data_IF_707551662922
#
_entry.id   IF_707551662922
#
_cell.length_a   1.000
_cell.length_b   1.000
_cell.length_c   1.000
_cell.angle_alpha   90.00
_cell.angle_beta   90.00
_cell.angle_gamma   90.00
#
_symmetry.space_group_name_H-M   'P 1'
#
loop_
_entity.id
_entity.type
_entity.pdbx_description
1 polymer ?
#
# COMPACT_ATOMS: atom_id res chain seq x y z
N UNK A 1 -11.02 -24.12 4.14
CA UNK A 1 -12.48 -22.81 3.54
C UNK A 1 -11.65 -21.93 3.98
N UNK A 2 -11.58 -20.94 3.23
CA UNK A 2 -11.41 -19.72 3.59
C UNK A 2 -12.43 -18.79 4.46
N UNK A 3 -12.28 -18.18 5.56
CA UNK A 3 -13.02 -17.52 6.00
C UNK A 3 -13.86 -16.22 4.81
N UNK A 4 -13.13 -16.14 4.17
CA UNK A 4 -13.59 -14.75 2.88
C UNK A 4 -14.28 -15.87 1.90
N UNK A 5 -15.85 -15.69 1.57
CA UNK A 5 -16.42 -16.21 0.53
C UNK A 5 -15.81 -14.95 -0.64
N UNK A 6 -15.83 -15.48 -1.76
CA UNK A 6 -15.85 -14.28 -2.83
C UNK A 6 -16.45 -14.75 -3.84
N UNK A 7 -17.35 -13.31 -4.40
CA UNK A 7 -17.96 -13.90 -5.47
C UNK A 7 -17.76 -12.97 -7.19
N UNK A 8 -17.80 -13.95 -8.31
CA UNK A 8 -17.58 -12.86 -8.99
C UNK A 8 -18.62 -12.00 -9.46
N UNK A 9 -18.60 -10.78 -9.68
CA UNK A 9 -19.51 -9.35 -10.35
C UNK A 9 -19.42 -9.44 -11.64
N UNK A 10 -18.26 -8.99 -11.74
CA UNK A 10 -18.00 -9.07 -13.07
C UNK A 10 -16.38 -9.74 -13.68
N UNK A 11 -16.36 -10.40 -14.63
CA UNK A 11 -15.19 -10.97 -15.04
C UNK A 11 -14.53 -9.89 -16.13
N UNK A 12 -13.31 -9.69 -15.74
CA UNK A 12 -12.23 -9.05 -17.15
C UNK A 12 -11.44 -10.26 -17.56
N UNK A 13 -10.76 -9.56 -18.15
CA UNK A 13 -9.64 -10.80 -19.10
C UNK A 13 -8.77 -11.17 -18.07
N UNK A 14 -8.72 -12.70 -18.01
CA UNK A 14 -7.89 -13.26 -16.98
C UNK A 14 -6.39 -13.66 -16.90
N UNK A 15 -5.06 -12.90 -16.20
CA UNK A 15 -4.06 -12.59 -16.44
C UNK A 15 -3.52 -13.58 -15.11
N UNK A 16 -1.89 -13.96 -15.66
CA UNK A 16 -1.46 -14.27 -14.49
C UNK A 16 -0.49 -13.22 -13.78
N UNK A 17 -0.80 -12.23 -14.71
CA UNK A 17 0.14 -10.77 -13.76
C UNK A 17 -1.44 -9.68 -13.22
N UNK A 18 -1.69 -9.50 -11.87
CA UNK A 18 -2.84 -8.78 -11.29
C UNK A 18 -2.87 -7.71 -10.51
N UNK A 19 -2.71 -6.58 -11.07
CA UNK A 19 -2.79 -5.51 -9.93
C UNK A 19 -4.28 -5.79 -8.84
N UNK A 20 -3.78 -5.20 -7.99
CA UNK A 20 -5.18 -5.43 -6.93
C UNK A 20 -5.06 -4.41 -5.76
N UNK A 21 -6.49 -4.47 -5.86
CA UNK A 21 -7.38 -2.68 -5.28
C UNK A 21 -8.41 -3.42 -4.54
N UNK A 22 -9.03 -2.63 -3.12
CA UNK A 22 -10.00 -2.36 -2.84
C UNK A 22 -11.03 -1.43 -2.37
N UNK A 23 -12.08 -1.39 -2.83
CA UNK A 23 -13.07 -0.25 -2.60
C UNK A 23 -14.06 -0.70 -1.63
N UNK A 24 -14.85 -0.31 -0.20
CA UNK A 24 -15.98 -0.38 0.22
C UNK A 24 -15.87 0.97 1.39
N UNK A 25 -17.33 1.22 2.25
CA UNK A 25 -17.26 2.10 3.10
C UNK A 25 -17.58 1.69 4.33
N UNK A 26 -17.55 2.31 5.39
CA UNK A 26 -17.11 2.27 7.10
C UNK A 26 -18.22 3.16 7.63
N UNK A 27 -19.44 2.47 8.07
CA UNK A 27 -20.44 2.95 8.93
C UNK A 27 -20.84 4.85 8.67
N UNK A 28 -20.39 5.43 9.69
CA UNK A 28 -20.35 7.12 8.62
C UNK A 28 -19.69 7.88 8.34
N UNK A 29 -19.69 7.23 7.07
CA UNK A 29 -18.46 7.53 6.33
C UNK A 29 -17.80 8.97 6.47
N UNK A 30 -16.58 9.11 7.15
CA UNK A 30 -15.42 10.62 6.87
C UNK A 30 -15.10 11.27 5.76
N UNK A 31 -15.53 10.60 4.45
CA UNK A 31 -15.20 10.84 3.14
C UNK A 31 -16.22 11.00 2.24
N UNK A 32 -16.58 11.87 1.49
CA UNK A 32 -17.22 11.94 -0.11
C UNK A 32 -17.19 11.07 -0.50
N UNK A 33 -18.28 10.10 -0.75
CA UNK A 33 -18.50 8.76 -1.35
C UNK A 33 -17.92 9.24 -3.27
N UNK A 34 -18.10 10.17 -3.65
CA UNK A 34 -17.55 11.04 -4.99
C UNK A 34 -16.31 10.66 -5.02
N UNK A 35 -15.28 10.85 -4.09
CA UNK A 35 -13.70 11.11 -3.97
C UNK A 35 -13.11 9.86 -4.59
N UNK A 36 -13.60 9.03 -3.77
CA UNK A 36 -13.26 7.37 -4.10
C UNK A 36 -13.71 6.96 -5.71
N UNK A 37 -14.83 7.27 -6.27
CA UNK A 37 -14.98 7.13 -7.48
C UNK A 37 -14.31 7.72 -8.49
N UNK A 38 -13.72 8.94 -8.36
CA UNK A 38 -12.80 9.78 -9.02
C UNK A 38 -11.24 9.11 -8.87
N UNK A 39 -10.97 9.03 -7.09
CA UNK A 39 -9.80 8.06 -7.36
C UNK A 39 -9.54 7.11 -7.62
N UNK A 40 -10.80 5.84 -8.16
CA UNK A 40 -11.08 4.57 -8.82
C UNK A 40 -10.30 4.73 -10.13
N UNK A 41 -11.36 5.53 -11.03
CA UNK A 41 -11.24 6.19 -12.46
C UNK A 41 -9.70 6.24 -12.52
N UNK A 42 -9.65 7.25 -11.84
CA UNK A 42 -7.78 7.55 -12.17
C UNK A 42 -7.05 6.39 -12.11
N UNK A 43 -7.21 5.81 -11.21
CA UNK A 43 -6.10 4.48 -10.75
C UNK A 43 -6.12 3.46 -12.10
N UNK A 44 -7.39 3.19 -12.44
CA UNK A 44 -7.81 2.66 -13.72
C UNK A 44 -7.08 3.43 -14.83
N UNK A 45 -7.30 4.67 -15.31
CA UNK A 45 -6.04 5.27 -16.16
C UNK A 45 -4.75 5.11 -16.13
N UNK A 46 -4.09 4.89 -14.70
CA UNK A 46 -2.41 4.66 -14.83
C UNK A 46 -2.15 2.97 -14.76
N UNK A 47 -3.73 1.94 -14.85
CA UNK A 47 -3.09 0.74 -14.67
C UNK A 47 -2.94 0.63 -16.51
N UNK A 48 -3.23 1.82 -17.50
CA UNK A 48 -3.25 1.63 -19.06
C UNK A 48 -1.92 0.89 -19.41
N UNK A 49 -1.26 1.75 -19.19
CA UNK A 49 0.96 1.23 -19.28
C UNK A 49 0.64 0.01 -19.12
N UNK A 50 -0.01 -0.95 -18.00
CA UNK A 50 0.08 -2.23 -17.74
C UNK A 50 -1.04 -2.93 -18.21
N UNK A 51 -0.92 -3.36 -19.71
CA UNK A 51 -2.02 -3.87 -20.14
C UNK A 51 -2.02 -5.11 -20.42
N UNK A 52 -1.14 -5.65 -20.06
CA UNK A 52 -0.89 -7.32 -19.76
C UNK A 52 -1.25 -7.84 -18.67
N UNK A 53 -1.71 -6.37 -17.48
CA UNK A 53 -1.95 -7.24 -16.01
C UNK A 53 -4.01 -6.89 -16.08
N UNK A 54 -3.89 -7.77 -15.63
CA UNK A 54 -5.76 -7.64 -14.59
C UNK A 54 -5.49 -7.15 -13.69
N UNK A 55 -6.87 -6.28 -13.51
CA UNK A 55 -7.33 -5.27 -12.34
C UNK A 55 -8.32 -5.59 -11.44
N UNK A 56 -7.79 -6.70 -10.27
CA UNK A 56 -8.96 -7.00 -9.39
C UNK A 56 -9.66 -6.37 -8.49
N UNK A 57 -10.66 -6.07 -8.18
CA UNK A 57 -11.27 -4.60 -7.28
C UNK A 57 -11.97 -5.24 -6.40
N UNK A 58 -11.60 -5.26 -5.33
CA UNK A 58 -12.51 -6.46 -4.24
C UNK A 58 -13.63 -5.22 -3.25
N UNK A 59 -14.86 -5.61 -3.17
CA UNK A 59 -15.92 -4.47 -2.96
C UNK A 59 -16.83 -5.37 -2.12
N UNK A 60 -17.67 -4.95 -1.22
CA UNK A 60 -18.69 -5.45 -0.51
C UNK A 60 -20.38 -4.72 -0.76
N UNK A 61 -20.91 -4.91 -0.17
CA UNK A 61 -22.57 -4.47 -0.53
C UNK A 61 -22.31 -2.98 -0.30
N UNK A 62 -21.24 -2.29 0.20
CA UNK A 62 -21.20 -0.93 0.34
C UNK A 62 -20.96 -0.48 -1.07
N UNK A 63 -20.05 -1.10 -1.48
CA UNK A 63 -19.63 -0.20 -2.66
C UNK A 63 -19.65 -0.99 -4.14
N UNK A 64 -20.58 -2.12 -4.08
CA UNK A 64 -20.68 -2.64 -5.66
C UNK A 64 -21.40 -2.30 -6.69
N UNK A 65 -22.12 -1.82 -6.45
CA UNK A 65 -22.77 -1.15 -7.91
C UNK A 65 -22.39 0.80 -8.59
N UNK A 66 -21.49 1.30 -7.34
CA UNK A 66 -20.80 2.18 -8.50
C UNK A 66 -19.54 2.01 -9.15
N UNK A 67 -18.41 0.61 -8.27
CA UNK A 67 -17.55 -0.07 -8.39
C UNK A 67 -18.25 -0.71 -9.69
N UNK A 68 -19.15 -0.81 -9.59
CA UNK A 68 -19.44 -2.25 -11.49
C UNK A 68 -19.89 -0.65 -12.37
N UNK A 69 -20.40 0.37 -12.07
CA UNK A 69 -20.38 1.02 -12.78
C UNK A 69 -19.47 2.04 -13.26
N UNK A 70 -18.18 2.38 -12.32
CA UNK A 70 -17.19 2.82 -12.99
C UNK A 70 -16.12 1.98 -13.85
N UNK A 71 -16.33 0.73 -13.28
CA UNK A 71 -15.48 -0.30 -14.17
C UNK A 71 -15.97 -0.14 -15.42
N UNK A 72 -17.22 -0.18 -15.67
CA UNK A 72 -18.00 0.00 -16.92
C UNK A 72 -17.41 -0.90 -17.95
N UNK A 73 -17.31 -1.30 -19.13
CA UNK A 73 -16.85 -2.35 -20.23
C UNK A 73 -15.21 -2.16 -20.01
N UNK A 74 -14.68 -1.74 -19.10
CA UNK A 74 -13.13 -2.37 -19.27
C UNK A 74 -12.64 -3.65 -18.90
N UNK A 75 -11.98 -3.61 -20.50
CA UNK A 75 -12.16 -5.76 -20.62
C UNK A 75 -10.77 -6.19 -19.43
N UNK A 76 -10.23 -5.47 -19.13
CA UNK A 76 -8.91 -6.15 -17.68
C UNK A 76 -9.56 -5.94 -16.35
N UNK A 77 -10.73 -5.07 -16.31
CA UNK A 77 -11.39 -5.45 -14.77
C UNK A 77 -11.98 -6.18 -14.09
N UNK A 78 -11.71 -7.03 -13.35
CA UNK A 78 -12.35 -7.83 -12.53
C UNK A 78 -12.94 -7.75 -11.03
N UNK A 79 -14.44 -7.56 -10.64
CA UNK A 79 -15.06 -6.92 -9.79
C UNK A 79 -15.19 -8.13 -9.06
N UNK A 80 -15.01 -8.22 -7.73
CA UNK A 80 -14.89 -8.79 -6.93
C UNK A 80 -15.40 -8.81 -6.09
N UNK A 81 -16.86 -9.37 -5.53
CA UNK A 81 -17.79 -9.37 -4.08
C UNK A 81 -16.55 -10.52 -3.15
N UNK A 82 -16.63 -9.84 -1.47
CA UNK A 82 -15.89 -10.59 -0.68
C UNK A 82 -17.28 -10.60 0.41
N UNK A 83 -17.36 -11.02 1.33
CA UNK A 83 -18.12 -11.40 2.29
C UNK A 83 -17.57 -12.43 3.07
N UNK A 84 -16.98 -11.83 4.54
CA UNK A 84 -16.94 -12.36 5.68
C UNK A 84 -17.44 -12.66 6.67
N UNK A 85 -18.23 -13.22 7.28
CA UNK A 85 -19.43 -13.68 7.97
C UNK A 85 -18.92 -13.02 9.48
N UNK A 86 -17.75 -13.65 10.61
CA UNK A 86 -17.31 -13.37 11.59
C UNK A 86 -16.69 -11.69 11.70
N UNK A 87 -16.71 -11.25 10.19
CA UNK A 87 -16.24 -9.81 10.42
C UNK A 87 -17.35 -8.89 10.01
N UNK A 88 -18.51 -9.33 9.69
CA UNK A 88 -19.86 -8.40 8.98
C UNK A 88 -20.18 -7.53 9.92
N UNK A 89 -20.62 -6.61 9.59
CA UNK A 89 -21.65 -5.29 9.99
C UNK A 89 -22.17 -4.73 9.27
N UNK A 90 -23.18 -4.64 9.81
CA UNK A 90 -24.42 -4.22 8.38
C UNK A 90 -24.15 -4.69 7.19
N UNK A 91 -24.29 -3.91 6.48
CA UNK A 91 -24.15 -3.75 4.73
C UNK A 91 -22.68 -3.79 4.63
N UNK A 92 -21.96 -3.75 5.54
CA UNK A 92 -20.48 -3.66 4.92
C UNK A 92 -20.07 -4.60 6.34
N UNK A 93 -18.44 -4.18 6.43
CA UNK A 93 -17.13 -5.19 7.68
C UNK A 93 -17.01 -4.04 8.28
N UNK A 94 -16.15 -4.83 9.46
CA UNK A 94 -15.89 -4.08 10.88
C UNK A 94 -14.78 -3.69 10.24
N UNK A 95 -14.96 -2.23 10.54
CA UNK A 95 -13.82 -0.85 10.30
C UNK A 95 -13.08 -1.08 9.18
N UNK A 96 -11.95 -1.53 9.31
CA UNK A 96 -10.67 -1.24 7.59
C UNK A 96 -10.67 -2.99 7.23
N UNK A 97 -11.86 -3.77 7.86
CA UNK A 97 -11.37 -5.34 7.35
C UNK A 97 -11.52 -5.11 5.88
N UNK A 98 -12.03 -4.67 4.80
CA UNK A 98 -11.91 -4.66 3.39
C UNK A 98 -10.37 -4.31 3.08
N UNK A 99 -9.74 -3.84 3.76
CA UNK A 99 -7.88 -3.41 2.97
C UNK A 99 -7.26 -4.38 3.14
N UNK A 100 -7.46 -5.46 4.37
CA UNK A 100 -7.14 -7.10 3.90
C UNK A 100 -7.54 -7.52 3.04
N UNK A 101 -8.57 -7.50 2.01
CA UNK A 101 -8.99 -8.20 0.66
C UNK A 101 -8.56 -8.20 -0.24
N UNK A 102 -7.89 -7.07 -0.32
CA UNK A 102 -6.57 -6.94 -1.87
C UNK A 102 -5.57 -7.98 -1.64
N UNK A 103 -5.52 -8.54 -0.30
CA UNK A 103 -3.99 -9.48 -0.21
C UNK A 103 -4.13 -10.84 -0.82
N UNK A 104 -5.47 -11.16 -1.08
CA UNK A 104 -6.21 -12.19 -1.11
C UNK A 104 -5.45 -12.90 -2.50
N UNK A 105 -5.22 -11.95 -3.78
CA UNK A 105 -4.12 -12.66 -4.77
C UNK A 105 -2.82 -13.22 -4.36
N UNK A 106 -2.30 -12.63 -3.55
CA UNK A 106 -0.82 -12.86 -3.30
C UNK A 106 -1.06 -14.81 -2.58
N UNK A 107 -1.63 -15.17 -2.38
CA UNK A 107 -2.08 -16.69 -1.99
C UNK A 107 -2.61 -17.45 -2.96
N UNK A 108 -2.48 -16.97 -4.76
CA UNK A 108 -2.85 -17.37 -5.24
C UNK A 108 -1.66 -18.13 -6.52
N UNK A 109 -1.91 -19.24 -7.28
CA UNK A 109 -0.79 -19.20 -8.31
C UNK A 109 -1.01 -18.13 -9.46
N UNK A 110 -0.15 -17.10 -9.30
CA UNK A 110 -0.24 -16.09 -9.78
C UNK A 110 1.26 -16.10 -10.18
N UNK A 111 1.89 -15.01 -11.25
CA UNK A 111 3.33 -14.56 -11.75
C UNK A 111 3.71 -13.54 -10.75
N UNK A 112 2.44 -12.55 -11.21
CA UNK A 112 3.17 -11.13 -10.14
C UNK A 112 1.52 -10.64 -9.39
N UNK A 113 1.66 -10.04 -8.59
CA UNK A 113 0.43 -9.57 -7.35
C UNK A 113 0.88 -7.87 -7.37
N UNK A 114 0.36 -7.00 -8.04
CA UNK A 114 0.64 -5.83 -7.55
C UNK A 114 -0.41 -5.50 -6.62
N UNK A 115 0.03 -5.13 -5.31
CA UNK A 115 -1.35 -5.01 -4.68
C UNK A 115 -0.93 -3.03 -4.35
N UNK A 116 -2.38 -2.48 -4.51
CA UNK A 116 -2.20 -0.79 -4.45
C UNK A 116 -3.76 -0.39 -3.78
N UNK A 117 -3.20 0.91 -2.96
CA UNK A 117 -4.51 1.68 -2.70
C UNK A 117 -4.93 2.41 -3.98
N UNK A 118 -5.88 2.88 -4.19
CA UNK A 118 -6.52 3.77 -4.80
C UNK A 118 -6.33 4.89 -5.39
N UNK A 119 -6.05 5.65 -3.92
CA UNK A 119 -5.86 6.99 -3.78
C UNK A 119 -4.43 7.50 -3.84
N UNK A 120 -3.63 6.91 -4.97
CA UNK A 120 -1.96 6.77 -5.33
C UNK A 120 -2.23 8.11 -6.29
N UNK A 121 -0.70 8.52 -6.41
CA UNK A 121 -0.21 9.11 -7.64
C UNK A 121 0.12 8.42 -8.44
N UNK A 122 0.04 9.39 -9.63
CA UNK A 122 0.12 9.05 -10.63
C UNK A 122 1.63 7.81 -11.45
N UNK A 123 2.38 8.26 -10.53
CA UNK A 123 3.40 7.45 -10.98
C UNK A 123 3.81 5.96 -9.86
N UNK A 124 2.77 5.91 -9.08
CA UNK A 124 2.85 4.73 -8.50
C UNK A 124 3.01 3.06 -9.13
N UNK A 125 2.07 3.40 -10.25
CA UNK A 125 2.08 2.16 -11.07
C UNK A 125 3.00 2.54 -12.29
N UNK A 126 4.14 2.19 -11.87
CA UNK A 126 5.18 2.63 -13.13
C UNK A 126 5.53 1.41 -13.38
N UNK A 127 5.44 0.80 -15.26
CA UNK A 127 5.68 -0.06 -15.91
C UNK A 127 7.39 -0.62 -16.06
N UNK A 128 8.10 0.47 -15.73
CA UNK A 128 9.59 0.70 -15.75
C UNK A 128 9.94 0.22 -14.56
N UNK A 129 9.14 -0.11 -13.09
CA UNK A 129 9.50 -0.35 -12.05
C UNK A 129 9.08 -1.97 -11.78
N UNK A 130 7.45 -2.19 -12.74
CA UNK A 130 7.77 -3.26 -13.39
C UNK A 130 8.83 -4.52 -13.97
N UNK A 131 9.21 -3.56 -14.78
CA UNK A 131 10.12 -3.98 -15.46
C UNK A 131 11.70 -4.30 -15.02
N UNK A 132 11.97 -3.52 -13.85
CA UNK A 132 13.67 -3.60 -12.87
C UNK A 132 12.89 -4.64 -12.03
N UNK A 133 11.51 -5.38 -11.72
CA UNK A 133 11.42 -6.39 -10.47
C UNK A 133 11.48 -7.53 -11.52
N UNK A 134 10.57 -7.66 -12.69
CA UNK A 134 11.15 -8.98 -13.33
C UNK A 134 12.37 -9.40 -13.73
N UNK A 135 13.47 -8.12 -14.10
CA UNK A 135 14.83 -8.62 -14.69
C UNK A 135 15.59 -9.26 -13.69
N UNK A 136 15.21 -7.99 -12.45
CA UNK A 136 16.09 -8.47 -11.23
C UNK A 136 15.77 -9.54 -10.43
N UNK A 137 14.69 -9.90 -10.87
CA UNK A 137 14.50 -11.57 -10.32
C UNK A 137 14.16 -12.04 -8.86
N UNK A 138 13.25 -10.91 -8.62
CA UNK A 138 12.82 -10.43 -7.50
C UNK A 138 11.74 -11.10 -6.73
N UNK A 139 11.81 -11.75 -5.77
CA UNK A 139 10.76 -12.72 -4.80
C UNK A 139 9.15 -11.79 -4.63
N UNK A 140 9.90 -10.65 -3.84
CA UNK A 140 9.03 -9.62 -3.03
C UNK A 140 9.50 -8.14 -3.27
N UNK A 141 8.93 -7.16 -3.80
CA UNK A 141 9.20 -5.51 -3.86
C UNK A 141 8.39 -4.91 -2.76
N UNK A 142 9.28 -4.44 -1.66
CA UNK A 142 8.74 -4.02 -0.48
C UNK A 142 8.84 -2.10 -0.76
N UNK A 143 7.84 -0.93 -0.90
CA UNK A 143 8.14 0.43 -0.26
C UNK A 143 7.99 0.58 0.65
N UNK A 144 8.73 1.67 1.28
CA UNK A 144 9.32 2.41 2.59
C UNK A 144 9.55 3.63 2.20
N UNK A 145 9.28 4.70 3.63
CA UNK A 145 9.82 5.81 3.28
C UNK A 145 10.70 5.55 4.51
N UNK A 146 11.72 7.03 4.43
CA UNK A 146 12.71 7.08 5.62
C UNK A 146 12.24 7.34 7.52
N UNK A 147 11.61 7.95 7.15
CA UNK A 147 11.00 7.96 8.72
C UNK A 147 9.56 7.09 9.40
N UNK A 148 9.93 6.23 8.34
CA UNK A 148 8.74 4.58 8.58
C UNK A 148 9.06 3.53 9.08
N UNK A 149 10.22 3.24 9.01
CA UNK A 149 11.01 2.29 9.64
C UNK A 149 11.09 2.06 11.30
N UNK A 150 10.66 1.33 11.88
CA UNK A 150 10.55 1.59 13.62
C UNK A 150 9.79 2.11 14.00
N UNK A 151 9.14 3.17 13.42
CA UNK A 151 7.88 4.05 14.15
C UNK A 151 6.39 2.99 14.23
N UNK A 152 6.03 2.39 13.33
CA UNK A 152 4.99 1.88 13.31
C UNK A 152 5.13 0.44 13.96
N UNK A 153 5.76 -0.84 13.34
CA UNK A 153 5.80 -1.94 13.48
C UNK A 153 6.89 -2.30 14.12
N UNK A 154 7.82 -1.86 14.17
CA UNK A 154 8.95 -2.12 15.09
C UNK A 154 9.65 -2.77 14.35
N UNK A 155 9.93 -2.88 12.66
CA UNK A 155 10.72 -3.74 12.24
C UNK A 155 11.40 -2.46 11.33
N UNK A 156 12.47 -3.24 10.56
CA UNK A 156 13.26 -2.32 8.91
C UNK A 156 12.92 -2.39 7.71
N UNK A 157 12.56 -1.63 7.41
CA UNK A 157 12.06 -1.48 5.72
C UNK A 157 10.60 -2.08 5.90
N UNK A 158 9.61 -1.40 6.73
CA UNK A 158 8.69 -1.65 6.87
C UNK A 158 7.84 -1.32 5.79
N UNK A 159 6.72 -2.57 5.30
CA UNK A 159 6.14 -2.44 4.32
C UNK A 159 5.25 -1.78 4.30
N UNK A 160 5.18 -0.54 3.55
CA UNK A 160 3.75 0.00 2.86
C UNK A 160 2.52 -0.64 2.29
N UNK A 161 1.43 -1.00 3.10
CA UNK A 161 0.11 -1.79 2.50
C UNK A 161 -0.23 -1.29 1.26
N UNK A 162 -0.23 0.00 0.68
CA UNK A 162 -1.35 0.34 -0.20
C UNK A 162 0.34 0.33 -1.93
N UNK A 163 1.62 -0.20 -1.39
CA UNK A 163 2.28 -0.35 -2.67
C UNK A 163 4.00 -1.30 -2.36
N UNK A 164 3.29 -2.27 -2.74
CA UNK A 164 4.13 -3.50 -2.88
C UNK A 164 3.79 -4.52 -3.87
N UNK A 165 4.71 -5.21 -4.75
CA UNK A 165 4.93 -6.38 -5.41
C UNK A 165 5.05 -7.66 -5.14
N UNK A 166 4.10 -8.39 -5.27
CA UNK A 166 4.70 -10.00 -4.71
C UNK A 166 4.83 -10.60 -6.09
N UNK A 167 6.11 -11.87 -6.54
CA UNK A 167 5.79 -12.56 -7.23
C UNK A 167 6.26 -13.94 -6.71
N UNK A 168 6.00 -14.47 -5.36
CA UNK A 168 5.55 -15.25 -4.61
C UNK A 168 4.72 -15.83 -4.37
N UNK A 169 3.97 -17.06 -4.23
CA UNK A 169 2.91 -17.06 -3.60
C UNK A 169 2.91 -17.48 -2.25
N UNK A 170 2.35 -16.98 -1.32
CA UNK A 170 2.37 -16.80 0.32
C UNK A 170 1.31 -18.23 0.77
N UNK A 171 1.81 -18.85 1.37
CA UNK A 171 0.66 -19.87 2.18
C UNK A 171 -0.36 -19.63 2.71
N UNK A 172 -1.47 -20.07 1.50
CA UNK A 172 -2.62 -20.12 3.09
C UNK A 172 -3.04 -19.66 4.29
N UNK A 173 -1.86 -20.28 4.69
CA UNK A 173 -2.22 -20.90 6.33
C UNK A 173 -1.88 -19.14 7.43
N UNK A 174 -1.15 -18.62 6.31
CA UNK A 174 -0.81 -17.03 7.14
C UNK A 174 -1.99 -15.88 7.23
N UNK A 175 -2.92 -16.03 6.33
CA UNK A 175 -3.83 -15.36 6.39
C UNK A 175 -4.91 -16.13 7.37
N UNK A 176 -4.89 -17.27 7.28
CA UNK A 176 -5.98 -18.20 8.08
C UNK A 176 -5.27 -18.19 9.45
N UNK A 177 -4.27 -17.77 10.01
CA UNK A 177 -3.60 -17.99 11.40
C UNK A 177 -3.94 -16.25 11.90
N UNK A 178 -3.58 -15.21 11.19
CA UNK A 178 -4.12 -13.70 11.55
C UNK A 178 -5.65 -13.90 11.71
N UNK A 179 -6.48 -14.33 11.05
CA UNK A 179 -7.91 -14.13 11.37
C UNK A 179 -8.31 -14.77 12.54
N UNK A 180 -7.88 -16.26 12.47
CA UNK A 180 -8.16 -16.99 13.44
C UNK A 180 -7.75 -16.10 14.56
N UNK A 181 -6.57 -15.41 15.14
CA UNK A 181 -6.07 -14.85 15.91
C UNK A 181 -7.10 -13.24 16.39
N UNK A 182 -7.24 -13.20 15.32
CA UNK A 182 -8.28 -11.94 15.35
C UNK A 182 -9.46 -11.80 15.90
N UNK A 183 -10.32 -13.36 15.72
CA UNK A 183 -11.73 -13.51 16.15
C UNK A 183 -11.55 -14.35 17.31
N UNK A 184 -10.39 -14.89 17.76
CA UNK A 184 -10.39 -15.35 19.27
C UNK A 184 -10.18 -14.37 20.01
N UNK A 185 -10.09 -13.27 19.66
CA UNK A 185 -9.23 -11.88 21.02
C UNK A 185 -7.97 -12.01 20.85
N UNK A 186 -7.14 -13.12 20.42
CA UNK A 186 -5.37 -13.26 21.06
C UNK A 186 -4.78 -12.13 20.49
N UNK A 187 -5.42 -10.71 19.69
CA UNK A 187 -4.40 -9.85 19.42
C UNK A 187 -5.36 -8.72 20.12
N UNK A 188 -6.09 -8.80 20.83
CA UNK A 188 -7.06 -7.50 21.29
C UNK A 188 -6.32 -6.91 21.79
N UNK A 189 -5.34 -6.76 22.58
CA UNK A 189 -4.17 -6.20 23.30
C UNK A 189 -3.57 -5.06 21.90
N UNK A 190 -3.44 -5.76 21.12
CA UNK A 190 -2.51 -5.26 19.87
C UNK A 190 -3.73 -4.21 18.82
N UNK A 191 -4.90 -4.72 18.82
CA UNK A 191 -5.83 -3.70 18.50
C UNK A 191 -6.20 -2.59 19.37
N UNK A 192 -5.98 -3.25 20.53
CA UNK A 192 -6.38 -1.61 21.73
C UNK A 192 -5.11 -0.71 21.07
N UNK A 193 -3.68 -0.81 21.46
CA UNK A 193 -2.63 -0.44 21.24
C UNK A 193 -3.26 0.24 19.51
N UNK A 194 -3.49 -0.09 18.63
CA UNK A 194 -3.39 0.47 17.52
C UNK A 194 -4.60 1.47 17.40
N UNK A 195 -6.32 1.28 17.81
CA UNK A 195 -7.20 2.03 18.71
C UNK A 195 -6.41 3.02 19.45
N UNK A 196 -5.96 3.36 20.28
CA UNK A 196 -5.30 4.36 20.92
C UNK A 196 -4.29 5.20 19.80
N UNK A 197 -3.34 4.57 19.33
CA UNK A 197 -2.59 5.56 18.74
C UNK A 197 -3.53 5.96 17.03
N UNK A 198 -4.37 5.58 17.27
CA UNK A 198 -5.33 6.67 16.14
C UNK A 198 -6.38 7.54 17.02
N UNK A 199 -5.89 8.44 16.66
CA UNK A 199 -6.28 9.65 17.80
C UNK A 199 -7.82 10.24 16.64
N UNK A 200 -7.79 9.50 15.18
CA UNK A 200 -8.49 10.17 13.98
C UNK A 200 -9.65 9.49 13.64
N UNK A 201 -9.28 8.04 14.10
CA UNK A 201 -10.54 7.26 13.30
C UNK A 201 -11.35 6.15 14.95
N UNK A 202 -12.46 6.31 13.97
CA UNK A 202 -13.34 5.69 15.06
C UNK A 202 -12.80 4.02 15.59
N UNK A 203 -12.75 3.82 17.15
CA UNK A 203 -12.53 2.37 17.58
C UNK A 203 -13.00 1.27 16.95
N UNK A 204 -11.91 -0.03 16.61
CA UNK A 204 -12.63 -1.00 16.05
C UNK A 204 -12.38 -2.15 16.37
N UNK A 205 -13.04 -3.23 16.21
CA UNK A 205 -12.42 -4.95 16.19
C UNK A 205 -11.34 -5.16 14.94
N UNK A 206 -11.25 -4.63 14.05
CA UNK A 206 -10.86 -4.00 12.95
C UNK A 206 -10.04 -2.55 12.75
N UNK A 207 -9.00 -2.15 13.46
CA UNK A 207 -8.77 -0.48 12.98
C UNK A 207 -7.72 -0.69 11.65
N UNK A 208 -7.92 0.73 11.52
CA UNK A 208 -6.97 1.26 10.42
C UNK A 208 -5.17 1.06 10.97
N UNK A 209 -4.97 -0.07 10.16
CA UNK A 209 -3.25 -0.24 10.25
C UNK A 209 -3.49 -2.00 10.82
N UNK A 210 -4.61 -2.76 10.42
CA UNK A 210 -4.28 -4.12 11.15
C UNK A 210 -4.20 -4.84 10.06
N UNK A 211 -4.04 -4.39 8.68
CA UNK A 211 -3.59 -4.89 6.93
C UNK A 211 -2.09 -4.42 7.45
N UNK A 212 -1.54 -2.97 7.31
CA UNK A 212 -0.21 -3.34 7.08
C UNK A 212 0.30 -4.47 8.74
N UNK A 213 0.28 -4.28 9.85
CA UNK A 213 0.14 -5.00 10.56
C UNK A 213 0.37 -5.98 10.33
N UNK A 214 -0.43 -7.04 9.44
CA UNK A 214 -0.60 -8.73 8.75
C UNK A 214 0.87 -8.40 7.95
N UNK A 215 1.24 -7.51 7.28
CA UNK A 215 2.24 -7.44 6.37
C UNK A 215 3.79 -7.53 6.78
N UNK A 216 3.79 -6.66 7.71
CA UNK A 216 4.80 -6.53 8.80
C UNK A 216 5.31 -7.90 10.02
N UNK A 217 4.32 -8.62 10.23
CA UNK A 217 4.55 -9.67 11.24
C UNK A 217 4.26 -11.54 10.30
N UNK A 218 3.08 -11.02 9.48
CA UNK A 218 2.98 -12.79 9.08
C UNK A 218 3.69 -12.48 7.52
N UNK A 219 3.53 -11.60 6.86
CA UNK A 219 4.50 -11.41 5.51
C UNK A 219 6.00 -11.81 5.47
N UNK A 220 6.66 -10.05 6.42
CA UNK A 220 7.58 -9.81 6.86
C UNK A 220 8.37 -11.21 7.33
N UNK A 221 7.76 -11.54 8.55
CA UNK A 221 8.26 -13.28 9.02
C UNK A 221 8.64 -14.53 8.21
N UNK A 222 7.48 -14.29 6.91
CA UNK A 222 7.57 -15.64 6.34
C UNK A 222 9.15 -15.14 4.91
N UNK A 223 8.81 -14.00 4.68
CA UNK A 223 10.39 -13.71 3.77
C UNK A 223 11.63 -13.53 3.99
N UNK A 224 11.45 -13.49 5.66
CA UNK A 224 12.80 -13.18 6.37
C UNK A 224 13.11 -14.85 6.78
N UNK A 225 12.00 -15.93 6.71
CA UNK A 225 12.26 -16.96 7.09
C UNK A 225 13.04 -18.18 5.82
N UNK A 226 12.33 -17.35 4.94
CA UNK A 226 12.56 -18.30 3.48
C UNK A 226 14.31 -17.36 3.08
N UNK A 227 14.55 -16.86 3.17
CA UNK A 227 15.12 -15.77 2.63
C UNK A 227 15.32 -15.41 1.73
N UNK A 228 14.31 -14.41 0.93
CA UNK A 228 13.35 -14.39 -0.41
C UNK A 228 14.12 -13.11 -0.78
N UNK A 229 14.77 -13.03 -2.10
CA UNK A 229 14.96 -11.72 -2.61
C UNK A 229 14.30 -10.51 -3.31
N UNK A 230 14.73 -9.55 -1.70
CA UNK A 230 13.53 -8.65 -1.40
C UNK A 230 14.20 -7.38 -2.31
N UNK A 231 13.60 -6.68 -3.37
CA UNK A 231 13.51 -5.70 -3.57
C UNK A 231 13.35 -4.30 -2.66
N UNK A 232 13.95 -3.33 -1.91
CA UNK A 232 13.67 -2.37 -1.19
C UNK A 232 13.24 -0.87 -1.96
N UNK A 233 12.54 -0.74 -2.24
CA UNK A 233 12.03 1.08 -2.72
C UNK A 233 11.88 1.66 -1.85
N UNK A 234 12.82 2.80 -1.21
CA UNK A 234 12.90 3.35 -0.35
C UNK A 234 12.67 5.06 -0.78
N UNK A 235 11.69 5.96 -0.40
CA UNK A 235 11.77 7.32 -0.89
C UNK A 235 11.75 8.19 0.57
N UNK A 236 12.98 8.29 -0.05
CA UNK A 236 13.32 9.84 0.84
C UNK A 236 13.19 10.56 1.04
N UNK A 237 12.24 11.50 -0.05
CA UNK A 237 10.61 12.82 0.09
C UNK A 237 9.35 11.85 0.64
N UNK A 238 9.51 12.12 2.18
CA UNK A 238 8.51 11.85 2.87
C UNK A 238 7.07 12.55 2.53
N UNK A 239 6.04 12.38 3.01
CA UNK A 239 4.87 13.34 2.47
C UNK A 239 5.09 13.98 4.05
N UNK A 240 5.68 13.77 5.45
CA UNK A 240 6.25 14.71 6.46
C UNK A 240 6.73 15.84 6.23
N UNK A 241 7.84 15.61 5.64
CA UNK A 241 8.60 17.28 5.36
C UNK A 241 7.48 18.24 4.55
N UNK A 242 6.51 18.03 4.08
CA UNK A 242 5.19 18.86 3.15
C UNK A 242 4.67 19.40 4.86
N UNK A 243 4.88 19.15 5.82
CA UNK A 243 3.88 19.51 6.63
C UNK A 243 4.91 20.35 7.73
N UNK A 244 6.22 19.86 7.27
CA UNK A 244 7.07 21.23 8.30
C UNK A 244 7.85 22.38 7.62
N UNK A 245 7.44 22.29 6.24
CA UNK A 245 8.03 23.38 5.77
C UNK A 245 6.75 24.56 5.85
N UNK A 246 6.98 26.18 5.98
CA UNK A 246 6.32 26.69 6.31
C UNK A 246 6.22 27.77 5.49
N UNK A 247 7.40 28.00 4.42
CA UNK A 247 7.02 28.37 3.12
C UNK A 247 6.24 27.97 2.40
N UNK A 248 5.41 28.57 1.37
CA UNK A 248 4.01 27.76 0.73
C UNK A 248 4.59 27.66 -0.57
N UNK A 249 5.39 28.31 -1.13
CA UNK A 249 6.17 28.24 -2.53
C UNK A 249 6.83 26.91 -1.98
N UNK A 250 7.43 26.39 -1.37
CA UNK A 250 8.42 25.21 -1.36
C UNK A 250 7.04 24.51 -1.28
N UNK A 251 6.16 24.39 -0.37
CA UNK A 251 5.45 23.55 -0.19
C UNK A 251 4.12 23.12 -1.79
N UNK A 252 4.18 23.91 -2.60
CA UNK A 252 3.59 23.69 -3.66
C UNK A 252 4.21 23.33 -4.52
N UNK A 253 5.77 23.72 -4.43
CA UNK A 253 7.12 22.53 -5.06
C UNK A 253 6.84 21.14 -4.62
N UNK A 254 6.86 20.72 -3.43
CA UNK A 254 7.10 19.13 -2.89
C UNK A 254 5.00 18.93 -3.23
N UNK A 255 4.33 19.46 -3.52
CA UNK A 255 3.27 19.11 -3.63
C UNK A 255 2.98 19.03 -5.35
N UNK A 256 3.65 19.15 -5.89
CA UNK A 256 3.63 19.19 -8.19
C UNK A 256 4.46 18.07 -7.78
N UNK A 257 5.80 18.19 -6.99
CA UNK A 257 7.03 17.03 -7.65
C UNK A 257 5.51 15.40 -7.28
N UNK A 258 5.07 15.72 -6.15
CA UNK A 258 4.43 14.76 -5.66
C UNK A 258 3.56 13.76 -6.33
N UNK A 259 2.52 14.60 -7.05
CA UNK A 259 1.76 14.61 -8.04
C UNK A 259 2.40 14.68 -9.46
N UNK A 260 3.43 15.16 -9.79
CA UNK A 260 3.89 15.43 -11.79
C UNK A 260 5.85 15.62 -10.88
N UNK A 261 6.12 14.62 -11.07
CA UNK A 261 8.06 14.89 -11.01
C UNK A 261 8.45 15.10 -12.03
N UNK A 262 9.51 16.00 -11.97
CA UNK A 262 10.31 16.31 -12.82
C UNK A 262 12.26 16.58 -12.36
N UNK A 263 13.09 16.66 -13.58
CA UNK A 263 14.44 16.28 -13.02
C UNK A 263 14.32 18.07 -12.83
N UNK A 264 13.41 18.52 -13.23
CA UNK A 264 14.28 20.10 -13.17
C UNK A 264 13.61 20.91 -11.62
N UNK A 265 12.56 20.17 -10.75
CA UNK A 265 11.36 20.14 -9.56
C UNK A 265 12.23 19.25 -8.73
N UNK A 266 13.26 18.34 -9.32
CA UNK A 266 13.64 17.62 -8.08
C UNK A 266 15.22 18.26 -7.53
N UNK A 267 15.50 18.99 -8.71
CA UNK A 267 16.78 19.45 -8.43
C UNK A 267 16.34 20.68 -7.44
N UNK A 268 15.33 21.46 -7.23
CA UNK A 268 14.91 22.38 -7.13
C UNK A 268 14.34 22.08 -5.73
N UNK A 269 13.51 21.03 -5.17
CA UNK A 269 13.52 20.61 -3.66
C UNK A 269 15.10 20.02 -3.25
N UNK A 270 15.73 19.31 -4.25
CA UNK A 270 16.98 18.92 -3.69
C UNK A 270 18.01 19.89 -2.90
N UNK A 271 17.75 21.07 -3.39
CA UNK A 271 18.48 22.34 -2.79
C UNK A 271 17.85 23.26 -1.84
N UNK A 272 16.36 22.89 -1.43
CA UNK A 272 15.14 23.29 -0.23
C UNK A 272 15.85 22.16 0.69
N UNK A 273 16.02 20.84 0.45
CA UNK A 273 15.86 19.81 1.60
C UNK A 273 17.84 20.53 2.47
N UNK A 274 18.38 20.39 1.69
CA UNK A 274 19.84 20.60 1.74
C UNK A 274 19.86 21.72 2.93
N UNK A 275 19.43 22.84 2.79
CA UNK A 275 18.89 24.04 3.50
C UNK A 275 18.35 23.69 5.05
N UNK A 276 16.95 23.15 4.83
CA UNK A 276 16.15 22.91 6.02
C UNK A 276 15.94 21.22 6.68
N UNK A 277 16.51 20.32 6.24
CA UNK A 277 16.45 19.13 6.30
C UNK A 277 17.38 19.29 8.19
N UNK A 278 18.68 19.74 8.10
CA UNK A 278 19.48 19.95 9.28
C UNK A 278 18.17 20.60 10.44
N UNK A 279 17.66 21.39 10.42
CA UNK A 279 16.01 22.03 11.11
C UNK A 279 15.46 21.22 12.09
N UNK A 280 14.93 19.89 10.79
CA UNK A 280 14.06 18.97 11.23
C UNK A 280 15.13 17.72 12.01
N UNK A 281 16.57 17.67 12.44
CA UNK A 281 16.84 16.24 12.91
C UNK A 281 16.20 16.87 14.46
N UNK A 282 16.36 17.33 14.89
CA UNK A 282 16.18 17.19 16.25
C UNK A 282 15.00 16.55 17.07
N UNK A 283 14.10 17.27 16.17
CA UNK A 283 12.45 16.23 16.27
C UNK A 283 12.38 14.94 15.63
N UNK A 284 13.09 14.70 14.64
CA UNK A 284 12.90 13.74 14.00
C UNK A 284 14.35 13.20 13.34
N UNK A 285 15.25 12.64 14.01
CA UNK A 285 16.71 11.54 13.85
C UNK A 285 16.47 10.58 12.80
N UNK A 286 14.97 10.19 12.02
CA UNK A 286 15.27 9.74 11.26
C UNK A 286 15.55 10.40 9.54
N UNK A 287 15.67 11.58 9.95
CA UNK A 287 16.30 12.71 8.70
C UNK A 287 17.51 12.75 8.57
N UNK A 288 18.54 12.21 9.61
CA UNK A 288 19.58 11.74 9.31
C UNK A 288 20.21 11.09 8.08
N UNK A 289 19.81 9.93 7.63
CA UNK A 289 20.05 9.16 6.37
C UNK A 289 19.71 10.26 5.59
N UNK A 290 18.65 11.01 5.59
CA UNK A 290 18.48 11.57 4.57
C UNK A 290 19.37 12.99 3.96
N UNK A 291 20.45 13.07 5.36
CA UNK A 291 20.87 14.52 5.20
C UNK A 291 22.07 13.68 4.19
N UNK A 292 22.32 12.22 4.79
CA UNK A 292 23.70 11.72 4.46
C UNK A 292 23.58 11.39 2.78
N UNK A 293 22.36 10.78 2.50
CA UNK A 293 21.74 10.43 1.14
C UNK A 293 21.69 11.57 -0.04
N UNK A 294 20.91 12.77 0.27
CA UNK A 294 20.54 14.11 -0.42
C UNK A 294 21.95 13.96 -1.47
N UNK A 295 23.18 14.37 -1.04
CA UNK A 295 23.93 14.86 -2.11
C UNK A 295 24.18 13.63 -3.36
N UNK A 296 23.89 12.84 -2.72
CA UNK A 296 24.23 11.19 -3.38
C UNK A 296 23.18 10.90 -4.36
N UNK A 297 21.64 11.59 -4.49
CA UNK A 297 20.43 11.79 -4.84
C UNK A 297 20.71 12.06 -6.02
N UNK A 298 20.54 11.47 -7.49
CA UNK A 298 20.96 11.89 -8.95
C UNK A 298 19.35 13.02 -9.77
N UNK A 299 18.96 11.50 -9.70
CA UNK A 299 17.17 12.30 -10.44
C UNK A 299 16.11 12.03 -9.57
N UNK A 300 16.20 11.69 -8.60
CA UNK A 300 14.66 11.07 -7.64
C UNK A 300 15.19 10.92 -6.01
N UNK A 301 14.18 10.68 -5.52
CA UNK A 301 14.14 10.79 -4.04
C UNK A 301 13.92 9.49 -3.94
N UNK A 302 13.76 8.03 -4.98
CA UNK A 302 13.80 7.35 -4.92
C UNK A 302 14.90 6.17 -4.89
N UNK A 303 15.20 5.45 -4.00
CA UNK A 303 16.70 4.38 -4.11
C UNK A 303 15.61 3.20 -4.45
N UNK A 304 16.72 2.14 -4.61
CA UNK A 304 16.28 0.91 -4.78
C UNK A 304 17.40 0.12 -4.52
N UNK A 305 17.25 -0.76 -3.33
CA UNK A 305 18.28 -2.03 -2.96
C UNK A 305 18.09 -3.31 -2.70
N UNK A 306 18.38 -3.72 -3.53
CA UNK A 306 18.28 -5.44 -3.26
C UNK A 306 18.89 -6.22 -1.84
N UNK A 307 17.83 -6.73 -1.02
CA UNK A 307 18.46 -7.43 0.06
C UNK A 307 18.37 -8.98 0.34
N UNK A 308 18.50 -9.49 0.88
CA UNK A 308 18.23 -10.90 1.21
C UNK A 308 16.88 -11.23 2.63
N UNK A 309 16.15 -11.63 2.33
CA UNK A 309 15.38 -11.80 3.53
C UNK A 309 16.18 -12.03 4.67
N UNK A 310 16.78 -12.23 5.09
CA UNK A 310 18.09 -12.22 6.19
C UNK A 310 18.09 -10.97 6.90
N UNK A 311 18.56 -10.14 6.36
CA UNK A 311 18.64 -8.59 6.24
C UNK A 311 17.51 -8.00 6.08
N UNK A 312 16.11 -8.17 6.20
CA UNK A 312 15.07 -7.41 6.83
C UNK A 312 15.07 -7.67 8.19
#
# INVERSE_FOLDING_TARGET
MSQIKITVLKQGKVSRNVITCCLFTTGDSYRIFNQYVGDFKRFLTQTEHLKTFEVRVYTDDTAKDIILEAAGDNPRVTVLHFNCPQFREGSGHVGMFGTLVRFLPMFEDLDTVWCSDIDIPSRYLDHKLYDHVVHTKVDFMISTFICYERKVWGTKNTILAGRFISRVQFPRRLLTLFLNRVSDGKLSEKIEEINVGNKRKPRSNFPYGMDEYFLNTYVYNWLKAHNSRVLVQKEYLDFGILFRMENQENKRLLLDYYYRPSYSVFLKIKKILLKYVPDFLADHPCYDELLVMLPKLKDSFIVLKLIDGSDL
#
